data_IF_288963623294
#
_entry.id   IF_288963623294
#
_cell.length_a   1.000
_cell.length_b   1.000
_cell.length_c   1.000
_cell.angle_alpha   90.00
_cell.angle_beta   90.00
_cell.angle_gamma   90.00
#
_symmetry.space_group_name_H-M   'P 1'
#
loop_
_entity.id
_entity.type
_entity.pdbx_description
1 polymer ?
#
# COMPACT_ATOMS: atom_id res chain seq x y z
N UNK A 1 -42.80 -16.18 18.79
CA UNK A 1 -41.90 -15.09 19.60
C UNK A 1 -40.75 -15.25 19.01
N UNK A 2 -40.19 -13.83 18.47
CA UNK A 2 -39.14 -13.80 17.78
C UNK A 2 -38.04 -14.07 18.25
N UNK A 3 -37.31 -15.54 18.43
CA UNK A 3 -36.17 -16.54 18.48
C UNK A 3 -35.08 -15.32 17.82
N UNK A 4 -34.77 -14.35 17.05
CA UNK A 4 -33.76 -13.43 16.58
C UNK A 4 -32.57 -13.54 17.55
N UNK A 5 -31.84 -13.78 16.99
CA UNK A 5 -30.19 -13.99 17.61
C UNK A 5 -30.13 -12.18 17.72
N UNK A 6 -29.59 -11.65 19.34
CA UNK A 6 -29.37 -10.68 19.41
C UNK A 6 -28.26 -9.84 18.68
N UNK A 7 -28.51 -8.45 18.17
CA UNK A 7 -27.57 -8.01 17.39
C UNK A 7 -26.57 -6.55 18.26
N UNK A 8 -25.11 -6.91 17.32
CA UNK A 8 -24.32 -6.23 18.36
C UNK A 8 -24.71 -5.00 18.29
N UNK A 9 -24.92 -4.13 18.76
CA UNK A 9 -25.13 -2.66 19.34
C UNK A 9 -24.17 -1.47 18.08
N UNK A 10 -24.50 -0.16 17.58
CA UNK A 10 -23.27 0.00 16.73
C UNK A 10 -21.76 0.36 18.10
N UNK A 11 -21.07 1.16 17.87
CA UNK A 11 -19.88 1.56 18.30
C UNK A 11 -20.63 3.05 18.29
N UNK A 12 -19.86 4.27 19.76
CA UNK A 12 -19.82 5.52 19.82
C UNK A 12 -19.58 6.07 18.71
N UNK A 13 -18.18 5.17 18.13
CA UNK A 13 -18.30 6.16 16.70
C UNK A 13 -19.11 6.13 15.46
N UNK A 14 -19.87 4.43 15.53
CA UNK A 14 -20.81 4.85 14.32
C UNK A 14 -22.01 4.85 15.11
N UNK A 15 -22.75 5.21 15.43
CA UNK A 15 -23.54 6.35 16.12
C UNK A 15 -23.40 7.59 15.99
N UNK A 16 -22.38 7.91 15.98
CA UNK A 16 -21.96 9.50 15.62
C UNK A 16 -22.14 9.54 14.26
N UNK A 17 -21.47 8.62 13.34
CA UNK A 17 -21.42 8.42 12.44
C UNK A 17 -22.90 8.87 11.73
N UNK A 18 -23.82 7.79 12.34
CA UNK A 18 -25.55 7.67 11.99
C UNK A 18 -25.98 8.85 12.57
N UNK A 19 -25.53 9.71 13.87
CA UNK A 19 -25.97 10.92 13.80
C UNK A 19 -26.05 12.12 13.12
N UNK A 20 -24.77 11.86 12.51
CA UNK A 20 -24.39 13.44 11.29
C UNK A 20 -24.20 12.58 10.10
N UNK A 21 -25.16 11.81 9.77
CA UNK A 21 -25.20 11.16 8.11
C UNK A 21 -25.60 12.05 6.87
N UNK A 22 -26.21 13.66 7.34
CA UNK A 22 -26.26 14.85 6.47
C UNK A 22 -24.86 15.47 6.51
N UNK A 23 -23.98 15.71 7.07
CA UNK A 23 -22.44 15.51 7.07
C UNK A 23 -22.03 14.79 5.72
N UNK A 24 -21.46 15.70 4.41
CA UNK A 24 -21.02 15.50 3.47
C UNK A 24 -22.01 14.24 2.77
N UNK A 25 -23.65 14.61 2.90
CA UNK A 25 -24.77 13.94 2.30
C UNK A 25 -24.36 14.62 0.72
N UNK A 26 -23.75 13.88 -0.47
CA UNK A 26 -23.15 14.39 -1.53
C UNK A 26 -21.55 13.86 -1.67
N UNK A 27 -21.34 13.66 -1.30
CA UNK A 27 -19.30 13.20 -0.94
C UNK A 27 -19.79 11.29 -1.27
N UNK A 28 -18.60 11.19 -2.11
CA UNK A 28 -18.18 9.80 -2.19
C UNK A 28 -17.69 9.24 -0.79
N UNK A 29 -18.24 8.02 -0.79
CA UNK A 29 -18.44 7.58 0.73
C UNK A 29 -16.71 6.71 1.70
N UNK A 30 -15.86 7.22 0.64
CA UNK A 30 -14.70 7.34 1.64
C UNK A 30 -14.44 8.70 2.08
N UNK A 31 -14.45 9.73 1.07
CA UNK A 31 -14.23 11.01 1.71
C UNK A 31 -15.33 11.73 3.24
N UNK A 32 -16.54 11.58 3.15
CA UNK A 32 -17.43 11.25 3.93
C UNK A 32 -16.72 10.51 5.46
N UNK A 33 -15.95 9.27 5.18
CA UNK A 33 -15.07 8.36 6.11
C UNK A 33 -14.66 9.27 6.95
N UNK A 34 -13.57 10.22 6.30
CA UNK A 34 -12.26 10.81 6.65
C UNK A 34 -12.98 11.87 7.22
N UNK A 35 -13.71 12.53 6.30
CA UNK A 35 -14.87 14.12 7.02
C UNK A 35 -15.11 13.85 8.86
N UNK A 36 -16.09 12.47 8.60
CA UNK A 36 -16.47 12.33 10.14
C UNK A 36 -15.18 11.53 11.03
N UNK A 37 -14.53 10.69 10.48
CA UNK A 37 -13.04 10.65 11.31
C UNK A 37 -12.70 11.81 11.59
N UNK A 38 -12.18 12.74 10.94
CA UNK A 38 -11.46 14.19 11.19
C UNK A 38 -12.95 14.89 12.66
N UNK A 39 -13.65 14.81 12.26
CA UNK A 39 -14.36 15.74 13.12
C UNK A 39 -15.02 14.73 14.61
N UNK A 40 -15.10 13.68 14.67
CA UNK A 40 -14.91 12.79 15.63
C UNK A 40 -13.22 12.56 16.68
N UNK A 41 -12.63 12.76 16.07
CA UNK A 41 -11.29 13.40 17.03
C UNK A 41 -11.15 14.51 17.40
N UNK A 42 -11.97 15.55 16.66
CA UNK A 42 -11.95 17.26 16.58
C UNK A 42 -13.14 17.31 18.03
N UNK A 43 -13.87 16.11 18.40
CA UNK A 43 -15.11 16.27 19.48
C UNK A 43 -14.31 16.43 20.78
N UNK A 44 -14.66 17.32 22.12
CA UNK A 44 -14.33 17.37 23.35
C UNK A 44 -14.69 16.13 23.55
N UNK A 45 -13.90 15.34 24.72
CA UNK A 45 -13.24 14.66 24.99
C UNK A 45 -15.16 14.13 25.95
N UNK A 46 -15.85 15.03 26.04
CA UNK A 46 -17.18 14.94 26.75
C UNK A 46 -18.06 14.55 25.71
N UNK A 47 -18.63 14.85 25.31
CA UNK A 47 -19.49 14.59 23.84
C UNK A 47 -19.12 13.30 23.15
N UNK A 48 -17.95 12.93 23.00
CA UNK A 48 -16.84 11.66 22.74
C UNK A 48 -17.60 10.66 23.52
N UNK A 49 -16.92 10.99 25.61
CA UNK A 49 -17.72 10.25 26.14
C UNK A 49 -18.80 9.54 26.21
N UNK A 50 -20.02 10.56 26.27
CA UNK A 50 -21.52 10.57 25.44
C UNK A 50 -21.98 9.25 24.97
N UNK A 51 -21.08 9.40 23.80
CA UNK A 51 -21.40 8.45 23.06
C UNK A 51 -20.88 7.02 22.89
N UNK A 52 -19.77 6.99 23.83
CA UNK A 52 -18.89 5.66 24.21
C UNK A 52 -20.00 5.25 25.40
N UNK A 53 -20.38 5.75 26.55
CA UNK A 53 -21.19 5.51 27.63
C UNK A 53 -22.67 5.05 27.16
N UNK A 54 -23.23 5.15 26.43
CA UNK A 54 -24.25 5.47 25.12
C UNK A 54 -24.17 3.56 24.77
N UNK A 55 -23.49 3.48 24.31
CA UNK A 55 -22.29 2.56 23.65
C UNK A 55 -22.39 1.26 24.41
N UNK A 56 -21.56 1.27 25.94
CA UNK A 56 -20.99 0.17 26.42
C UNK A 56 -22.47 0.08 27.30
N UNK A 57 -23.31 0.71 27.69
CA UNK A 57 -24.75 0.50 28.44
C UNK A 57 -25.92 -0.48 27.70
N UNK A 58 -26.16 0.01 26.10
CA UNK A 58 -25.77 -1.13 24.93
C UNK A 58 -25.12 -1.95 25.06
N UNK A 59 -24.20 -2.50 24.92
CA UNK A 59 -23.61 -3.51 25.07
C UNK A 59 -23.28 -4.73 26.18
N UNK A 60 -23.74 -3.66 27.32
CA UNK A 60 -24.40 -4.48 28.55
C UNK A 60 -25.53 -5.27 28.74
N UNK A 61 -26.38 -4.51 27.93
CA UNK A 61 -28.11 -5.14 27.59
C UNK A 61 -27.96 -5.73 26.67
N UNK A 62 -26.96 -5.97 25.44
CA UNK A 62 -26.85 -7.21 24.41
C UNK A 62 -25.93 -8.22 25.01
N UNK A 63 -25.09 -8.28 26.06
CA UNK A 63 -24.47 -9.30 26.44
C UNK A 63 -25.08 -10.37 27.20
N UNK A 64 -25.94 -9.81 28.22
CA UNK A 64 -27.14 -9.89 29.05
C UNK A 64 -28.50 -11.04 27.72
N UNK A 65 -28.80 -10.22 26.77
CA UNK A 65 -29.70 -10.67 26.09
C UNK A 65 -28.92 -11.86 25.32
N UNK A 66 -27.90 -11.75 24.61
CA UNK A 66 -26.97 -12.64 24.43
C UNK A 66 -26.93 -14.33 25.27
N UNK A 67 -26.76 -13.82 26.06
CA UNK A 67 -25.74 -15.28 26.97
C UNK A 67 -27.54 -15.73 26.96
N UNK A 68 -28.37 -15.39 27.49
CA UNK A 68 -29.98 -15.43 27.94
C UNK A 68 -30.35 -16.56 26.44
N UNK A 69 -29.33 -16.21 25.50
CA UNK A 69 -29.94 -17.13 24.30
C UNK A 69 -29.31 -17.88 23.58
N UNK A 70 -27.71 -17.85 23.99
CA UNK A 70 -26.95 -18.98 24.41
C UNK A 70 -27.26 -20.47 25.32
N UNK A 71 -27.95 -20.07 26.04
CA UNK A 71 -28.48 -21.08 27.20
C UNK A 71 -29.86 -21.71 26.39
N UNK A 72 -30.72 -21.20 25.62
CA UNK A 72 -31.21 -21.96 24.44
C UNK A 72 -30.53 -22.86 23.14
N UNK A 73 -29.46 -21.79 23.30
CA UNK A 73 -28.85 -22.48 21.69
C UNK A 73 -27.43 -22.21 21.76
N UNK A 74 -27.14 -23.74 22.58
CA UNK A 74 -25.53 -24.06 22.96
C UNK A 74 -24.75 -24.07 21.53
N UNK A 75 -25.42 -24.85 20.76
CA UNK A 75 -24.56 -25.13 19.79
C UNK A 75 -24.37 -23.70 19.07
N UNK A 76 -25.24 -22.65 19.18
CA UNK A 76 -24.43 -21.13 17.95
C UNK A 76 -23.35 -21.07 18.94
N UNK A 77 -23.47 -20.91 20.81
CA UNK A 77 -22.40 -20.49 21.46
C UNK A 77 -21.01 -21.25 20.63
N UNK A 78 -21.13 -22.62 20.57
CA UNK A 78 -19.78 -22.83 20.03
C UNK A 78 -19.32 -22.49 19.13
N UNK A 79 -19.91 -22.31 17.40
CA UNK A 79 -19.74 -22.18 16.77
C UNK A 79 -19.11 -21.03 16.35
N UNK A 80 -19.35 -19.71 17.41
CA UNK A 80 -18.74 -18.41 17.70
C UNK A 80 -17.90 -18.49 18.19
N UNK A 81 -17.37 -19.50 19.41
CA UNK A 81 -16.11 -19.80 19.59
C UNK A 81 -15.51 -20.35 19.03
N UNK A 82 -15.39 -21.27 18.05
CA UNK A 82 -14.72 -21.88 17.17
C UNK A 82 -14.28 -20.60 16.11
N UNK A 83 -15.82 -20.20 15.41
CA UNK A 83 -15.29 -18.44 14.34
C UNK A 83 -13.81 -17.59 14.99
N UNK A 84 -14.38 -17.59 16.20
CA UNK A 84 -13.67 -17.04 17.19
C UNK A 84 -12.05 -16.99 17.19
N UNK A 85 -11.86 -18.36 17.43
CA UNK A 85 -10.99 -19.06 17.40
C UNK A 85 -10.05 -18.76 16.20
N UNK A 86 -10.57 -19.43 15.09
CA UNK A 86 -9.91 -19.32 13.76
C UNK A 86 -9.57 -17.75 13.60
N UNK A 87 -9.98 -16.91 13.58
CA UNK A 87 -9.93 -15.43 13.63
C UNK A 87 -8.80 -15.08 14.20
N UNK A 88 -8.77 -15.13 15.40
CA UNK A 88 -7.53 -15.14 15.84
C UNK A 88 -5.99 -15.98 15.20
N UNK A 89 -6.46 -17.15 15.00
CA UNK A 89 -5.19 -17.97 14.33
C UNK A 89 -4.77 -17.05 13.08
N UNK A 90 -6.21 -16.97 12.62
CA UNK A 90 -5.44 -16.07 10.97
C UNK A 90 -5.07 -14.48 11.36
N UNK A 91 -5.04 -14.14 12.23
CA UNK A 91 -4.70 -12.68 12.43
C UNK A 91 -3.16 -12.76 12.95
N UNK A 92 -2.78 -13.94 13.74
CA UNK A 92 -1.89 -14.28 14.43
C UNK A 92 -0.94 -15.19 13.15
N UNK A 93 -1.14 -15.26 12.18
CA UNK A 93 -0.47 -16.27 11.08
C UNK A 93 -0.25 -14.48 10.44
N UNK A 94 -1.18 -13.37 10.04
CA UNK A 94 -0.89 -12.92 8.84
C UNK A 94 0.38 -11.88 10.07
N UNK A 95 0.51 -11.42 11.17
CA UNK A 95 1.33 -10.75 12.15
C UNK A 95 2.58 -11.12 11.79
N UNK A 96 2.46 -12.85 12.00
CA UNK A 96 3.65 -13.86 11.99
C UNK A 96 4.57 -13.61 10.53
N UNK A 97 3.69 -13.59 9.37
CA UNK A 97 3.73 -13.61 8.03
C UNK A 97 4.68 -11.99 8.21
N UNK A 98 3.82 -11.17 8.41
CA UNK A 98 4.81 -9.71 8.38
C UNK A 98 5.56 -9.17 9.05
N UNK A 99 5.86 -9.99 9.95
CA UNK A 99 7.23 -9.98 11.44
C UNK A 99 8.49 -10.72 10.30
N UNK A 100 8.38 -11.98 10.17
CA UNK A 100 8.70 -12.63 9.06
C UNK A 100 9.30 -11.84 7.98
N UNK A 101 8.63 -11.11 7.31
CA UNK A 101 9.01 -10.15 6.05
C UNK A 101 9.75 -8.98 6.61
N UNK A 102 9.30 -8.19 7.92
CA UNK A 102 9.71 -7.72 8.25
C UNK A 102 11.43 -8.06 8.89
N UNK A 103 11.39 -8.92 9.66
CA UNK A 103 12.72 -9.30 10.07
C UNK A 103 13.74 -9.11 8.59
N UNK A 104 13.03 -9.64 7.78
CA UNK A 104 14.10 -10.02 6.65
C UNK A 104 14.23 -8.64 5.70
N UNK A 105 14.29 -7.70 6.37
CA UNK A 105 14.31 -6.14 5.66
C UNK A 105 15.15 -5.51 7.05
N UNK A 106 15.00 -6.27 7.82
CA UNK A 106 16.03 -5.01 9.32
C UNK A 106 17.33 -5.57 9.22
N UNK A 107 17.75 -5.82 8.34
CA UNK A 107 19.18 -6.31 8.17
C UNK A 107 20.07 -5.02 6.94
N UNK A 108 20.17 -3.49 7.76
CA UNK A 108 20.54 -2.34 7.48
C UNK A 108 19.91 -1.62 6.62
N UNK A 109 19.77 -0.07 6.90
CA UNK A 109 19.35 1.10 7.03
C UNK A 109 19.86 1.02 5.13
N UNK A 110 19.96 0.44 4.02
CA UNK A 110 19.92 0.19 3.12
C UNK A 110 19.15 0.18 1.99
N UNK A 111 18.88 1.27 0.62
CA UNK A 111 17.81 1.06 -0.19
C UNK A 111 17.39 -0.48 -0.68
N UNK A 112 16.03 -0.52 -0.91
CA UNK A 112 15.22 -1.04 -0.88
C UNK A 112 16.10 -2.34 -2.26
N UNK A 113 15.67 -3.36 -1.62
CA UNK A 113 16.93 -4.54 -2.67
C UNK A 113 15.82 -5.10 -3.60
N UNK A 114 16.61 -4.83 -4.80
CA UNK A 114 15.83 -4.96 -6.14
C UNK A 114 15.63 -6.48 -6.35
N UNK A 115 14.82 -6.86 -6.97
CA UNK A 115 14.40 -8.16 -7.55
C UNK A 115 15.15 -8.63 -8.53
N UNK A 116 15.63 -9.72 -8.80
CA UNK A 116 16.74 -10.60 -9.90
C UNK A 116 15.90 -9.73 -11.62
N UNK A 117 14.60 -9.45 -11.49
CA UNK A 117 14.24 -8.88 -12.50
C UNK A 117 13.74 -7.62 -12.61
N UNK A 118 14.31 -6.42 -11.82
CA UNK A 118 14.55 -4.98 -11.49
C UNK A 118 15.81 -4.90 -12.19
N UNK A 119 16.78 -5.72 -11.30
CA UNK A 119 18.50 -5.70 -11.93
C UNK A 119 18.32 -5.71 -13.46
N UNK A 120 17.86 -6.50 -13.82
CA UNK A 120 18.32 -6.87 -15.08
C UNK A 120 18.04 -5.81 -15.77
N UNK A 121 16.62 -5.36 -15.50
CA UNK A 121 15.98 -4.20 -16.61
C UNK A 121 16.67 -3.12 -16.15
N UNK A 122 17.21 -2.77 -14.85
CA UNK A 122 17.99 -1.77 -14.77
C UNK A 122 19.16 -1.62 -15.46
N UNK A 123 19.78 -2.68 -15.16
CA UNK A 123 21.57 -3.26 -16.10
C UNK A 123 21.35 -2.93 -17.86
N UNK A 124 20.52 -3.76 -17.88
CA UNK A 124 20.20 -3.46 -19.45
C UNK A 124 19.91 -2.00 -20.06
N UNK A 125 18.94 -1.22 -19.27
CA UNK A 125 18.42 0.11 -19.41
C UNK A 125 19.92 0.58 -19.47
N UNK A 126 21.25 0.54 -18.69
CA UNK A 126 22.12 1.56 -18.52
C UNK A 126 23.00 1.00 -19.50
N UNK A 127 23.15 -0.14 -19.67
CA UNK A 127 24.13 -0.38 -21.06
C UNK A 127 23.83 -0.02 -22.09
N UNK A 128 22.53 0.04 -22.48
CA UNK A 128 21.74 0.45 -23.75
C UNK A 128 21.98 2.54 -23.88
N UNK A 129 21.91 2.92 -22.79
CA UNK A 129 22.00 4.93 -22.35
C UNK A 129 23.51 4.35 -22.65
N UNK A 130 24.26 3.90 -22.34
CA UNK A 130 25.95 4.24 -21.74
C UNK A 130 26.63 3.52 -23.39
N UNK A 131 25.55 2.89 -24.44
CA UNK A 131 26.47 2.82 -25.48
C UNK A 131 25.69 3.42 -26.51
N UNK A 132 24.68 4.17 -26.17
CA UNK A 132 24.03 5.53 -26.84
C UNK A 132 25.14 6.52 -27.31
N UNK A 133 25.71 6.92 -25.62
CA UNK A 133 26.30 7.78 -25.60
C UNK A 133 27.61 8.02 -26.12
N UNK A 134 28.32 6.45 -26.59
CA UNK A 134 29.86 6.44 -26.70
C UNK A 134 29.57 6.32 -28.70
N UNK A 135 28.10 6.22 -29.11
CA UNK A 135 28.42 6.57 -30.61
C UNK A 135 28.03 8.02 -30.50
N UNK A 136 28.71 8.72 -31.58
CA UNK A 136 29.00 10.14 -31.67
C UNK A 136 27.53 10.32 -33.22
N UNK A 137 27.27 9.62 -33.36
CA UNK A 137 26.32 9.74 -34.46
C UNK A 137 24.87 9.36 -33.89
N UNK A 138 24.96 8.55 -32.87
CA UNK A 138 23.29 8.44 -31.99
C UNK A 138 23.12 10.03 -31.08
N UNK A 139 21.61 9.86 -31.48
CA UNK A 139 20.63 10.97 -30.39
C UNK A 139 20.88 10.04 -28.85
N UNK A 140 21.11 10.87 -27.92
CA UNK A 140 20.52 11.26 -26.71
C UNK A 140 19.41 10.52 -26.19
N UNK A 141 19.17 9.27 -25.78
CA UNK A 141 18.09 8.70 -25.46
C UNK A 141 17.30 9.48 -24.10
N UNK A 142 16.54 10.44 -23.99
CA UNK A 142 15.69 11.02 -23.36
C UNK A 142 14.74 10.31 -22.51
N UNK A 143 14.81 10.36 -21.07
CA UNK A 143 14.03 9.48 -20.27
C UNK A 143 12.23 10.23 -20.49
N UNK A 144 12.29 9.68 -21.48
CA UNK A 144 10.55 9.58 -21.59
C UNK A 144 9.86 8.65 -21.34
N UNK A 145 8.48 8.22 -21.13
CA UNK A 145 7.49 7.39 -20.40
C UNK A 145 7.71 6.24 -21.60
N UNK A 146 7.58 6.84 -23.03
CA UNK A 146 7.90 5.85 -24.25
C UNK A 146 9.45 5.40 -24.03
N UNK A 147 10.16 5.78 -24.35
CA UNK A 147 11.58 5.34 -24.31
C UNK A 147 12.06 4.35 -23.19
N UNK A 148 11.18 4.97 -21.78
CA UNK A 148 11.55 4.01 -20.89
C UNK A 148 10.78 2.46 -20.87
N UNK A 149 9.54 2.41 -21.42
CA UNK A 149 8.92 1.59 -21.62
C UNK A 149 9.46 0.30 -22.74
N UNK A 150 9.86 1.06 -23.66
CA UNK A 150 10.54 0.17 -24.77
C UNK A 150 11.86 -0.25 -24.66
N UNK A 151 12.63 0.27 -23.78
CA UNK A 151 13.94 -0.42 -23.21
C UNK A 151 13.42 -1.03 -22.49
N UNK A 152 12.54 -1.54 -20.76
CA UNK A 152 12.39 -2.48 -20.04
C UNK A 152 11.59 -3.34 -21.37
N UNK A 153 10.70 -3.53 -22.11
CA UNK A 153 10.05 -4.73 -22.88
C UNK A 153 11.29 -5.00 -23.40
N UNK A 154 11.98 -4.52 -23.91
CA UNK A 154 13.62 -5.14 -24.67
C UNK A 154 14.35 -5.92 -23.77
N UNK A 155 14.63 -5.84 -22.74
CA UNK A 155 14.94 -6.32 -21.66
C UNK A 155 14.30 -7.91 -21.44
N UNK A 156 12.97 -7.49 -21.16
CA UNK A 156 11.79 -8.91 -21.15
C UNK A 156 12.06 -10.23 -22.45
N UNK A 157 12.50 -9.52 -23.77
CA UNK A 157 12.32 -10.39 -24.76
C UNK A 157 13.75 -10.54 -24.86
N UNK A 158 15.17 -10.74 -23.86
CA UNK A 158 16.16 -11.57 -24.19
C UNK A 158 15.75 -12.77 -23.61
N UNK A 159 16.53 -13.62 -24.49
CA UNK A 159 16.37 -15.36 -24.42
C UNK A 159 16.87 -15.64 -22.85
N UNK A 160 16.42 -16.25 -22.80
CA UNK A 160 16.69 -17.29 -21.53
C UNK A 160 18.20 -17.11 -21.00
N UNK A 161 18.77 -17.75 -22.16
CA UNK A 161 20.92 -17.64 -22.06
C UNK A 161 21.36 -16.68 -21.39
N UNK A 162 20.69 -15.22 -22.31
CA UNK A 162 21.13 -14.05 -22.53
C UNK A 162 21.00 -13.37 -20.95
N UNK A 163 19.72 -13.47 -20.54
CA UNK A 163 18.99 -13.09 -19.05
C UNK A 163 19.71 -13.75 -17.80
N UNK A 164 19.78 -15.15 -17.98
CA UNK A 164 20.80 -15.69 -16.60
C UNK A 164 22.10 -15.08 -17.78
N UNK A 165 22.98 -14.51 -18.34
CA UNK A 165 24.24 -14.07 -17.98
C UNK A 165 24.38 -12.72 -17.67
N UNK A 166 23.31 -11.92 -18.01
CA UNK A 166 22.98 -10.72 -17.29
C UNK A 166 22.88 -10.86 -15.81
N UNK A 167 21.94 -11.55 -15.12
CA UNK A 167 22.13 -12.07 -13.69
C UNK A 167 23.19 -12.51 -13.06
N UNK A 168 24.15 -13.23 -13.85
CA UNK A 168 25.54 -13.61 -13.71
C UNK A 168 26.56 -12.15 -13.80
N UNK A 169 26.72 -11.54 -14.43
CA UNK A 169 26.79 -10.44 -14.50
C UNK A 169 27.01 -9.12 -13.81
N UNK A 170 25.85 -9.24 -13.10
CA UNK A 170 24.64 -8.50 -11.72
C UNK A 170 25.82 -8.82 -10.77
N UNK A 171 25.37 -10.27 -10.34
CA UNK A 171 25.85 -10.46 -8.91
C UNK A 171 27.19 -10.39 -9.02
N UNK A 172 28.19 -10.86 -10.43
CA UNK A 172 29.66 -10.32 -9.91
C UNK A 172 30.35 -9.35 -9.84
N UNK A 173 29.38 -8.00 -9.99
CA UNK A 173 29.42 -6.90 -10.14
C UNK A 173 29.88 -6.34 -8.71
N UNK A 174 29.50 -7.01 -7.28
CA UNK A 174 29.32 -6.49 -6.06
C UNK A 174 28.65 -5.22 -6.22
N UNK A 175 28.23 -5.18 -4.78
CA UNK A 175 27.16 -4.36 -4.09
C UNK A 175 27.84 -2.56 -4.74
N UNK A 176 29.17 -2.00 -4.68
CA UNK A 176 29.25 -0.50 -5.14
C UNK A 176 29.06 -0.46 -6.24
N UNK A 177 29.58 -1.35 -7.79
CA UNK A 177 29.44 -1.00 -8.64
C UNK A 177 27.73 -0.95 -9.20
N UNK A 178 26.77 -2.51 -8.59
CA UNK A 178 25.45 -2.09 -8.65
C UNK A 178 24.80 -1.15 -8.01
N UNK A 179 25.04 -0.13 -6.64
CA UNK A 179 24.82 0.85 -6.45
C UNK A 179 24.59 2.21 -7.71
N UNK A 180 25.91 2.21 -7.95
CA UNK A 180 26.21 3.03 -9.07
C UNK A 180 24.92 3.44 -10.52
N UNK A 181 25.09 2.01 -10.97
CA UNK A 181 24.22 2.05 -12.03
C UNK A 181 22.70 1.81 -11.23
N UNK A 182 22.42 2.00 -10.44
CA UNK A 182 20.97 2.00 -9.96
C UNK A 182 21.12 3.70 -9.60
N UNK A 183 21.94 4.20 -9.51
CA UNK A 183 21.77 5.83 -8.96
C UNK A 183 21.89 6.65 -10.21
N UNK A 184 22.74 5.86 -11.57
CA UNK A 184 22.17 6.60 -12.83
C UNK A 184 21.04 6.31 -13.37
N UNK A 185 21.18 5.25 -12.98
CA UNK A 185 19.11 4.79 -13.75
C UNK A 185 18.19 5.88 -12.97
N UNK A 186 18.39 6.31 -11.74
CA UNK A 186 17.38 6.84 -10.67
C UNK A 186 17.36 7.95 -11.21
N UNK A 187 18.98 8.83 -11.69
CA UNK A 187 18.58 9.95 -11.60
C UNK A 187 18.21 10.40 -13.48
N UNK A 188 18.59 9.55 -14.68
CA UNK A 188 18.15 9.44 -15.72
C UNK A 188 16.60 9.26 -15.95
N UNK A 189 16.06 8.67 -15.02
CA UNK A 189 14.84 8.48 -14.79
C UNK A 189 14.21 9.76 -14.14
N UNK A 190 14.80 10.26 -13.41
CA UNK A 190 14.59 11.87 -12.18
C UNK A 190 14.23 13.19 -13.96
N UNK A 191 14.94 13.19 -14.77
CA UNK A 191 15.37 14.76 -15.70
C UNK A 191 13.89 14.65 -16.21
N UNK A 192 13.38 13.21 -16.63
CA UNK A 192 12.05 13.73 -17.29
C UNK A 192 11.01 14.28 -16.19
N UNK A 193 11.07 14.31 -15.01
CA UNK A 193 10.19 15.39 -14.27
C UNK A 193 10.74 16.89 -14.37
N UNK A 194 12.23 16.86 -14.62
CA UNK A 194 12.44 18.33 -14.97
C UNK A 194 11.70 19.56 -16.35
N UNK A 195 12.30 18.31 -17.04
CA UNK A 195 11.88 18.89 -18.74
C UNK A 195 10.28 19.37 -18.84
N UNK A 196 9.40 18.44 -18.06
CA UNK A 196 8.24 18.92 -18.13
C UNK A 196 7.49 20.11 -17.86
N UNK A 197 8.40 21.20 -17.08
CA UNK A 197 8.50 22.28 -16.60
C UNK A 197 9.27 23.73 -17.52
N UNK A 198 9.55 23.10 -18.46
CA UNK A 198 10.47 24.27 -19.45
C UNK A 198 10.01 24.51 -21.06
N UNK A 199 8.30 24.65 -21.54
CA UNK A 199 7.81 24.77 -22.56
C UNK A 199 6.82 25.48 -22.31
N UNK A 200 6.78 26.84 -22.11
CA UNK A 200 6.15 28.15 -22.15
C UNK A 200 6.95 29.22 -22.13
N UNK A 201 6.36 30.07 -23.19
CA UNK A 201 7.30 31.83 -23.56
C UNK A 201 8.43 32.10 -23.77
N UNK A 202 8.58 31.70 -25.22
CA UNK A 202 8.86 32.43 -26.16
C UNK A 202 7.92 32.79 -26.98
N UNK A 203 7.06 34.00 -27.16
CA UNK A 203 6.35 34.63 -28.02
C UNK A 203 6.46 36.24 -27.45
N UNK A 204 7.59 36.27 -28.53
CA UNK A 204 7.42 37.59 -28.95
C UNK A 204 6.48 38.54 -28.93
N UNK A 205 6.48 40.42 -28.26
CA UNK A 205 6.34 41.80 -28.42
C UNK A 205 7.07 42.26 -28.55
N UNK A 206 7.63 42.41 -29.86
CA UNK A 206 8.07 43.82 -30.40
C UNK A 206 7.57 45.20 -29.55
#
# INVERSE_FOLDING_TARGET
MDETRPTKPASGFMAFFKAHADVGAGLPGAERGRLLGERWKALPDAERERYNAEYRAKLEAYKAALASWYERHPEERLKDEEKARLQRERTREKRSAKEGRAAASSGGGGRRRLSDAQALEICFCVAQLKRHLRDDRASVVEPTRGNRSRLRAAARRLAEPDRAEWHRVWAEMGAENQGEIVRFYDEWCARARRGDRGGENDDEAR
#
